data_IF_730090995750
#
_entry.id   IF_730090995750
#
_cell.length_a   1.000
_cell.length_b   1.000
_cell.length_c   1.000
_cell.angle_alpha   90.00
_cell.angle_beta   90.00
_cell.angle_gamma   90.00
#
_symmetry.space_group_name_H-M   'P 1'
#
loop_
_entity.id
_entity.type
_entity.pdbx_description
1 polymer ?
#
# COMPACT_ATOMS: atom_id res chain seq x y z
N UNK A 1 -64.35 -16.44 73.34
CA UNK A 1 -63.04 -15.92 74.95
C UNK A 1 -62.12 -15.82 74.23
N UNK A 2 -61.47 -14.39 74.32
CA UNK A 2 -60.08 -14.20 74.92
C UNK A 2 -59.22 -14.31 74.57
N UNK A 3 -58.29 -13.03 73.85
CA UNK A 3 -57.47 -11.85 74.15
C UNK A 3 -55.85 -12.33 74.09
N UNK A 4 -55.64 -11.63 73.33
CA UNK A 4 -54.46 -10.46 73.75
C UNK A 4 -52.95 -10.86 73.20
N UNK A 5 -51.93 -10.91 72.67
CA UNK A 5 -51.88 -9.00 72.85
C UNK A 5 -50.11 -9.03 72.50
N UNK A 6 -50.18 -7.94 71.14
CA UNK A 6 -48.81 -7.21 70.88
C UNK A 6 -48.03 -7.35 71.79
N UNK A 7 -46.33 -7.69 70.84
CA UNK A 7 -45.86 -6.11 71.28
C UNK A 7 -44.40 -6.14 69.94
N UNK A 8 -44.75 -5.04 69.85
CA UNK A 8 -43.49 -4.10 68.94
C UNK A 8 -41.96 -4.53 69.30
N UNK A 9 -41.39 -4.90 68.54
CA UNK A 9 -39.64 -4.45 68.37
C UNK A 9 -38.99 -4.10 67.62
N UNK A 10 -38.79 -2.70 67.48
CA UNK A 10 -38.12 -1.85 66.81
C UNK A 10 -36.61 -2.42 67.05
N UNK A 11 -36.34 -2.52 65.94
CA UNK A 11 -34.58 -2.71 65.47
C UNK A 11 -34.28 -2.31 64.23
N UNK A 12 -33.99 -0.71 64.41
CA UNK A 12 -33.34 0.63 63.64
C UNK A 12 -31.66 -0.09 63.74
N UNK A 13 -31.73 -1.13 62.94
CA UNK A 13 -30.43 -1.27 63.00
C UNK A 13 -29.37 -1.83 61.09
N UNK A 14 -30.76 -1.39 60.05
CA UNK A 14 -29.92 -1.60 59.19
C UNK A 14 -29.46 -0.31 58.14
N UNK A 15 -29.68 1.04 58.88
CA UNK A 15 -29.00 2.13 57.84
C UNK A 15 -27.24 1.95 58.30
N UNK A 16 -26.76 1.58 59.23
CA UNK A 16 -25.45 1.96 59.63
C UNK A 16 -24.86 1.22 59.14
N UNK A 17 -25.37 -0.33 58.75
CA UNK A 17 -24.58 -1.29 58.37
C UNK A 17 -24.53 -0.94 56.66
N UNK A 18 -25.72 -0.81 56.05
CA UNK A 18 -25.37 -0.33 54.48
C UNK A 18 -24.43 0.73 54.35
N UNK A 19 -24.74 1.77 55.49
CA UNK A 19 -23.70 2.65 55.28
C UNK A 19 -22.36 2.27 55.19
N UNK A 20 -21.64 1.64 56.01
CA UNK A 20 -20.43 0.74 56.15
C UNK A 20 -20.30 -0.20 54.90
N UNK A 21 -20.98 -0.63 54.24
CA UNK A 21 -21.01 -1.13 53.12
C UNK A 21 -20.33 -0.36 51.85
N UNK A 22 -21.59 0.89 51.53
CA UNK A 22 -21.51 1.65 51.18
C UNK A 22 -20.15 2.43 50.70
N UNK A 23 -19.68 2.64 52.17
CA UNK A 23 -18.55 3.27 52.51
C UNK A 23 -17.31 2.15 51.93
N UNK A 24 -17.64 0.99 52.26
CA UNK A 24 -16.04 0.04 52.06
C UNK A 24 -16.03 -0.25 50.61
N UNK A 25 -16.94 -0.19 49.86
CA UNK A 25 -17.11 -0.25 48.62
C UNK A 25 -16.74 0.86 48.04
N UNK A 26 -16.49 1.89 48.11
CA UNK A 26 -16.26 3.14 47.39
C UNK A 26 -14.45 3.38 47.63
N UNK A 27 -14.56 2.96 49.08
CA UNK A 27 -12.76 2.93 49.46
C UNK A 27 -12.42 1.91 48.50
N UNK A 28 -12.71 0.17 48.03
CA UNK A 28 -12.27 -0.46 47.64
C UNK A 28 -12.18 -0.02 45.97
N UNK A 29 -13.13 0.67 45.53
CA UNK A 29 -12.85 1.65 44.47
C UNK A 29 -12.00 2.52 43.89
N UNK A 30 -11.80 3.51 45.40
CA UNK A 30 -10.66 4.87 45.57
C UNK A 30 -9.48 3.81 45.14
N UNK A 31 -8.94 2.78 46.31
CA UNK A 31 -8.14 2.27 46.01
C UNK A 31 -7.30 1.12 45.04
N UNK A 32 -8.79 0.50 43.91
CA UNK A 32 -8.13 -0.22 42.91
C UNK A 32 -8.17 1.10 41.82
N UNK A 33 -9.15 1.97 41.96
CA UNK A 33 -9.01 3.20 40.40
C UNK A 33 -7.49 3.92 40.91
N UNK A 34 -6.82 4.53 41.87
CA UNK A 34 -6.17 4.86 42.31
C UNK A 34 -4.77 4.06 41.97
N UNK A 35 -4.97 2.63 42.09
CA UNK A 35 -3.45 1.54 41.78
C UNK A 35 -3.58 1.66 40.53
N UNK A 36 -4.76 1.44 39.83
CA UNK A 36 -4.70 1.27 38.20
C UNK A 36 -4.00 2.98 37.05
N UNK A 37 -4.97 3.71 37.59
CA UNK A 37 -4.37 5.27 37.45
C UNK A 37 -2.88 5.49 37.47
N UNK A 38 -2.33 5.21 38.43
CA UNK A 38 -0.94 5.28 39.14
C UNK A 38 -0.31 4.56 37.87
N UNK A 39 -0.08 3.17 37.87
CA UNK A 39 0.20 2.13 37.08
C UNK A 39 0.06 2.25 35.80
N UNK A 40 -1.18 3.05 35.02
CA UNK A 40 -1.26 3.28 33.81
C UNK A 40 -0.57 4.70 33.43
N UNK A 41 -0.05 5.83 34.56
CA UNK A 41 0.37 7.02 34.40
C UNK A 41 1.94 6.65 34.58
N UNK A 42 2.36 6.03 35.49
CA UNK A 42 3.87 5.13 35.76
C UNK A 42 4.15 4.60 34.09
N UNK A 43 3.97 5.25 33.24
CA UNK A 43 4.18 4.82 31.77
C UNK A 43 5.81 4.99 31.70
N UNK A 44 6.76 3.95 31.72
CA UNK A 44 7.93 3.38 31.45
C UNK A 44 8.85 4.69 30.75
N UNK A 45 9.64 5.76 31.53
CA UNK A 45 10.36 6.52 31.74
C UNK A 45 11.99 5.49 31.31
N UNK A 46 11.65 4.42 30.66
CA UNK A 46 12.99 4.51 29.70
C UNK A 46 13.13 5.02 28.38
N UNK A 47 13.18 6.26 28.57
CA UNK A 47 13.45 7.19 27.70
C UNK A 47 14.93 6.55 26.66
N UNK A 48 14.50 5.27 26.25
CA UNK A 48 15.70 5.33 25.27
C UNK A 48 15.20 6.15 24.12
N UNK A 49 15.80 7.33 23.26
CA UNK A 49 15.16 8.06 22.07
C UNK A 49 14.60 6.90 21.31
N UNK A 50 13.45 6.73 21.05
CA UNK A 50 12.73 6.08 19.71
C UNK A 50 13.19 7.28 18.76
N UNK A 51 14.49 7.20 18.43
CA UNK A 51 14.70 7.07 16.58
C UNK A 51 12.74 6.64 16.29
N UNK A 52 12.65 7.85 15.86
CA UNK A 52 11.20 7.94 14.74
C UNK A 52 11.87 6.95 13.49
N UNK A 53 11.53 5.72 13.51
CA UNK A 53 11.31 5.18 12.60
C UNK A 53 10.47 5.64 11.93
N UNK A 54 11.52 6.98 11.05
CA UNK A 54 10.92 7.15 9.63
C UNK A 54 10.38 6.01 8.90
N UNK A 55 9.09 5.62 9.20
CA UNK A 55 8.99 4.65 8.05
C UNK A 55 9.30 4.85 6.98
N UNK A 56 10.75 4.10 6.29
CA UNK A 56 11.29 4.85 5.35
C UNK A 56 10.24 3.83 4.51
N UNK A 57 9.57 4.79 3.50
CA UNK A 57 8.52 3.99 2.44
C UNK A 57 9.40 3.49 1.89
N UNK A 58 8.66 2.30 1.95
CA UNK A 58 9.51 1.13 1.93
C UNK A 58 10.34 1.71 0.35
N UNK A 59 11.25 1.16 -0.04
CA UNK A 59 12.41 1.80 -1.18
C UNK A 59 11.94 0.58 -2.02
N UNK A 60 11.11 1.18 -2.60
CA UNK A 60 10.03 0.24 -3.85
C UNK A 60 11.85 -0.58 -4.29
N UNK A 61 12.00 -1.53 -3.89
CA UNK A 61 13.49 -2.36 -4.65
C UNK A 61 13.47 -2.34 -5.82
N UNK A 62 14.35 -1.45 -6.69
CA UNK A 62 13.96 -1.33 -8.33
C UNK A 62 14.78 -3.24 -8.59
N UNK A 63 13.46 -3.44 -9.51
CA UNK A 63 13.49 -5.38 -9.94
C UNK A 63 14.91 -5.14 -11.02
N UNK A 64 15.33 -6.43 -11.65
CA UNK A 64 15.84 -6.30 -12.55
C UNK A 64 15.61 -5.72 -14.04
N UNK A 65 16.28 -5.08 -14.56
CA UNK A 65 16.38 -4.14 -15.57
C UNK A 65 16.70 -4.84 -16.94
N UNK A 66 15.73 -4.78 -17.71
CA UNK A 66 16.43 -5.23 -19.45
C UNK A 66 16.21 -3.90 -20.19
N UNK A 67 16.99 -3.83 -20.77
CA UNK A 67 17.61 -2.48 -21.93
C UNK A 67 17.16 -3.21 -23.19
N UNK A 68 16.12 -2.49 -23.90
CA UNK A 68 16.00 -2.79 -25.72
C UNK A 68 16.55 -1.24 -26.32
N UNK A 69 17.84 -1.87 -27.16
CA UNK A 69 18.79 -0.70 -27.83
C UNK A 69 17.39 -0.05 -28.75
N UNK A 70 18.23 1.29 -28.84
CA UNK A 70 17.72 2.43 -30.01
C UNK A 70 16.40 1.27 -31.36
N UNK A 71 15.30 1.69 -31.66
CA UNK A 71 14.61 0.85 -32.89
C UNK A 71 14.17 2.63 -33.66
N UNK A 72 13.57 2.21 -34.91
CA UNK A 72 12.68 3.09 -35.45
C UNK A 72 11.89 2.42 -35.87
N UNK A 73 10.80 3.01 -35.85
CA UNK A 73 9.13 2.51 -36.21
C UNK A 73 8.59 3.70 -37.05
N UNK A 74 8.44 3.16 -38.13
CA UNK A 74 6.79 4.21 -38.96
C UNK A 74 5.38 4.37 -37.85
N UNK A 75 4.74 5.67 -37.60
CA UNK A 75 3.67 5.78 -36.62
C UNK A 75 2.95 5.86 -37.98
N UNK A 76 1.60 6.44 -37.24
CA UNK A 76 0.33 6.65 -38.28
C UNK A 76 0.47 8.19 -38.33
N UNK A 77 0.26 8.20 -40.00
CA UNK A 77 0.12 10.31 -39.85
C UNK A 77 -0.39 10.10 -41.14
N UNK A 78 -1.49 11.03 -41.56
CA UNK A 78 -2.69 11.23 -42.61
C UNK A 78 -1.96 12.21 -43.78
N UNK A 79 -1.01 13.24 -43.30
CA UNK A 79 -0.24 13.51 -44.27
C UNK A 79 1.04 13.78 -44.87
N UNK A 80 1.66 13.02 -44.09
CA UNK A 80 3.01 12.91 -44.38
C UNK A 80 4.34 11.15 -43.64
N UNK A 81 5.07 10.86 -43.69
CA UNK A 81 5.67 9.69 -43.54
C UNK A 81 6.32 10.41 -42.24
N UNK A 82 6.03 9.70 -40.80
CA UNK A 82 6.09 10.32 -39.38
C UNK A 82 7.02 8.69 -39.14
N UNK A 83 8.11 9.29 -38.59
CA UNK A 83 8.70 8.05 -37.59
C UNK A 83 8.80 8.35 -36.23
N UNK A 84 9.08 7.26 -35.19
CA UNK A 84 9.39 7.31 -34.17
C UNK A 84 10.78 6.60 -33.63
N UNK A 85 11.75 7.32 -32.88
CA UNK A 85 13.25 6.51 -32.47
C UNK A 85 12.80 6.83 -30.85
N UNK A 86 12.66 5.42 -30.82
CA UNK A 86 12.91 5.27 -29.14
C UNK A 86 14.23 4.06 -28.81
N UNK A 87 14.12 4.42 -27.34
CA UNK A 87 15.18 2.99 -26.56
C UNK A 87 14.53 2.95 -25.10
N UNK A 88 14.39 1.85 -25.18
CA UNK A 88 13.42 1.55 -23.66
C UNK A 88 13.98 0.70 -22.69
N UNK A 89 13.79 0.63 -21.82
CA UNK A 89 14.48 -0.11 -20.56
C UNK A 89 13.20 -0.69 -19.77
N UNK A 90 13.31 -1.96 -19.53
CA UNK A 90 12.11 -2.82 -18.90
C UNK A 90 12.79 -3.00 -17.59
N UNK A 91 11.53 -2.82 -16.25
CA UNK A 91 11.85 -3.19 -15.25
C UNK A 91 10.68 -4.70 -14.64
N UNK A 92 11.46 -5.44 -14.64
CA UNK A 92 10.79 -7.22 -14.01
C UNK A 92 10.95 -6.93 -13.17
N UNK A 93 9.74 -8.20 -12.37
CA UNK A 93 9.84 -8.19 -10.71
C UNK A 93 10.96 -8.98 -10.76
N UNK A 94 11.63 -10.02 -11.05
CA UNK A 94 12.19 -11.03 -11.02
C UNK A 94 13.38 -11.75 -11.69
N UNK A 95 14.25 -11.68 -11.37
CA UNK A 95 15.52 -12.52 -12.18
C UNK A 95 15.55 -13.69 -13.26
N UNK A 96 14.12 -15.09 -12.85
CA UNK A 96 13.40 -15.79 -13.97
C UNK A 96 12.50 -14.81 -15.13
N UNK A 97 11.72 -13.84 -14.59
CA UNK A 97 11.30 -12.87 -15.89
C UNK A 97 11.79 -12.44 -16.67
N UNK A 98 13.54 -11.66 -16.26
CA UNK A 98 14.61 -10.85 -17.01
C UNK A 98 15.23 -12.15 -17.82
N UNK A 99 15.34 -13.24 -17.63
CA UNK A 99 16.04 -14.46 -18.41
C UNK A 99 14.94 -14.96 -19.14
N UNK A 100 13.55 -15.10 -19.11
CA UNK A 100 12.70 -15.17 -20.40
C UNK A 100 12.32 -14.16 -21.35
N UNK A 101 12.39 -12.78 -20.67
CA UNK A 101 12.35 -11.79 -21.33
C UNK A 101 13.39 -11.50 -22.47
N UNK A 102 15.07 -11.84 -21.93
CA UNK A 102 15.57 -12.21 -23.05
C UNK A 102 15.51 -13.03 -23.78
N UNK A 103 15.25 -14.17 -23.74
CA UNK A 103 15.07 -15.41 -24.60
C UNK A 103 13.39 -14.89 -25.54
N UNK A 104 12.84 -14.59 -25.27
CA UNK A 104 11.64 -14.06 -26.03
C UNK A 104 11.81 -12.80 -26.68
N UNK A 105 12.71 -11.70 -26.39
CA UNK A 105 13.42 -10.52 -26.98
C UNK A 105 12.56 -10.74 -28.36
N UNK A 106 12.56 -11.28 -29.49
CA UNK A 106 12.28 -11.19 -30.97
C UNK A 106 10.68 -10.86 -30.74
N UNK A 107 9.61 -11.84 -30.21
CA UNK A 107 8.67 -11.27 -29.49
C UNK A 107 8.09 -10.35 -29.09
N UNK A 108 9.10 -9.52 -27.86
CA UNK A 108 8.86 -8.43 -27.44
C UNK A 108 9.27 -7.05 -28.63
N UNK A 109 10.17 -7.51 -28.70
CA UNK A 109 10.38 -6.23 -30.30
C UNK A 109 9.39 -5.79 -30.99
N UNK A 110 8.85 -7.23 -31.90
CA UNK A 110 7.27 -7.53 -32.29
C UNK A 110 6.55 -6.69 -31.93
N UNK A 111 6.00 -7.22 -30.54
CA UNK A 111 4.47 -6.46 -30.05
C UNK A 111 4.60 -4.90 -29.60
N UNK A 112 5.71 -4.16 -29.44
CA UNK A 112 6.12 -2.93 -29.15
C UNK A 112 6.27 -2.44 -30.43
N UNK A 113 7.00 -2.85 -31.23
CA UNK A 113 6.78 -1.87 -32.87
C UNK A 113 5.06 -1.88 -33.24
N UNK A 114 4.08 -3.47 -33.58
CA UNK A 114 3.38 -3.35 -33.64
C UNK A 114 2.14 -2.17 -33.00
N UNK A 115 2.68 -2.73 -31.50
CA UNK A 115 2.01 -1.53 -30.84
C UNK A 115 1.87 0.33 -30.98
N UNK A 116 3.20 0.26 -31.26
CA UNK A 116 3.73 1.68 -31.73
C UNK A 116 3.33 2.55 -32.98
N UNK A 117 3.85 1.17 -34.56
CA UNK A 117 3.23 2.12 -35.22
C UNK A 117 1.82 1.60 -35.53
N UNK A 118 0.87 1.73 -34.64
CA UNK A 118 -0.57 1.38 -34.86
C UNK A 118 -1.08 2.84 -33.82
N UNK A 119 0.17 3.98 -33.31
CA UNK A 119 -0.18 5.31 -33.08
C UNK A 119 -0.23 6.08 -33.51
N UNK A 120 -0.76 7.31 -33.52
CA UNK A 120 -0.69 8.58 -34.62
C UNK A 120 0.13 9.16 -33.76
N UNK A 121 1.08 10.45 -34.32
CA UNK A 121 1.71 12.15 -34.01
C UNK A 121 1.36 12.38 -32.55
N UNK A 122 -0.28 12.80 -32.81
CA UNK A 122 -0.84 13.28 -31.41
C UNK A 122 -0.84 12.44 -30.06
N UNK A 123 -1.20 11.16 -30.58
CA UNK A 123 -0.99 10.18 -29.04
C UNK A 123 0.63 9.90 -28.56
N UNK A 124 1.57 9.85 -29.39
CA UNK A 124 2.83 9.89 -29.14
C UNK A 124 3.38 11.50 -28.50
N UNK A 125 3.01 12.51 -28.85
CA UNK A 125 3.57 13.87 -28.85
C UNK A 125 2.98 14.29 -27.16
N UNK A 126 1.44 13.62 -27.00
CA UNK A 126 1.41 14.33 -25.80
C UNK A 126 1.54 13.48 -24.32
N UNK A 127 1.93 14.02 -23.59
CA UNK A 127 1.74 13.57 -21.92
C UNK A 127 1.16 11.94 -21.77
N UNK A 128 -0.35 12.26 -21.89
CA UNK A 128 -1.52 11.64 -21.41
C UNK A 128 -1.39 9.99 -22.58
N UNK A 129 -0.81 10.90 -23.71
CA UNK A 129 -0.43 9.12 -24.84
C UNK A 129 0.47 8.72 -24.43
N UNK A 130 1.80 8.88 -23.91
CA UNK A 130 2.88 8.24 -23.27
C UNK A 130 2.49 7.57 -22.47
N UNK A 131 1.72 8.36 -21.30
CA UNK A 131 1.30 7.16 -20.13
C UNK A 131 0.29 6.26 -20.81
N UNK A 132 -0.16 6.22 -21.63
CA UNK A 132 -1.31 5.45 -22.32
C UNK A 132 -0.10 3.92 -22.54
N UNK A 133 -0.02 4.63 -23.77
CA UNK A 133 1.39 3.65 -24.31
C UNK A 133 2.25 2.79 -23.25
N UNK A 134 2.59 3.09 -22.08
CA UNK A 134 3.54 2.41 -20.96
C UNK A 134 2.67 1.69 -20.68
N UNK A 135 1.15 1.83 -20.19
CA UNK A 135 0.18 1.06 -19.72
C UNK A 135 -0.17 -0.47 -20.40
N UNK A 136 -0.31 0.18 -22.24
CA UNK A 136 -0.61 -0.82 -23.11
C UNK A 136 0.44 -1.74 -23.49
N UNK A 137 1.86 -1.23 -23.22
CA UNK A 137 2.93 -1.99 -23.38
C UNK A 137 3.16 -3.09 -22.13
N UNK A 138 2.85 -2.34 -21.25
CA UNK A 138 3.34 -3.28 -20.07
C UNK A 138 2.13 -4.28 -20.07
N UNK A 139 1.03 -4.27 -20.52
CA UNK A 139 -0.12 -5.33 -20.35
C UNK A 139 0.25 -6.17 -21.72
N UNK A 140 0.73 -5.59 -22.97
CA UNK A 140 1.03 -6.54 -23.93
C UNK A 140 2.41 -7.11 -23.72
N UNK A 141 3.19 -6.95 -22.84
CA UNK A 141 4.58 -7.44 -22.44
C UNK A 141 4.10 -8.98 -21.37
N UNK A 142 3.15 -8.52 -20.43
CA UNK A 142 3.08 -9.30 -19.05
C UNK A 142 1.87 -10.48 -20.24
N UNK A 143 1.39 -10.28 -21.42
CA UNK A 143 0.25 -11.05 -22.38
C UNK A 143 1.69 -12.23 -22.67
N UNK A 144 3.39 -12.08 -23.07
CA UNK A 144 4.02 -12.55 -23.44
C UNK A 144 5.02 -13.69 -22.41
N UNK A 145 4.88 -13.16 -20.90
CA UNK A 145 5.84 -13.60 -20.10
C UNK A 145 4.83 -15.11 -19.36
N UNK A 146 5.68 -15.58 -19.29
CA UNK A 146 5.12 -16.71 -17.93
C UNK A 146 5.68 -16.92 -16.78
N UNK A 147 7.16 -16.17 -16.23
CA UNK A 147 8.04 -16.43 -14.74
C UNK A 147 7.72 -15.48 -14.14
N UNK A 148 7.04 -14.48 -14.29
CA UNK A 148 7.14 -13.13 -13.79
C UNK A 148 6.14 -11.87 -14.76
N UNK A 149 6.52 -10.84 -14.25
CA UNK A 149 5.93 -9.65 -14.49
C UNK A 149 6.65 -8.37 -15.41
N UNK A 150 6.54 -7.91 -15.91
CA UNK A 150 6.92 -6.25 -15.89
C UNK A 150 6.16 -5.46 -14.95
N UNK A 151 6.94 -4.64 -14.07
CA UNK A 151 6.79 -4.16 -13.24
C UNK A 151 6.31 -2.25 -13.61
N UNK A 152 7.41 -2.19 -14.94
CA UNK A 152 7.26 -0.91 -15.19
C UNK A 152 8.35 -0.66 -16.54
N UNK A 153 8.14 0.24 -17.53
CA UNK A 153 8.82 0.59 -18.42
C UNK A 153 9.15 2.04 -18.76
N UNK A 154 10.40 2.12 -18.89
CA UNK A 154 10.78 3.30 -19.12
C UNK A 154 11.08 3.72 -20.50
N UNK A 155 11.16 4.94 -21.03
CA UNK A 155 11.24 5.46 -22.43
C UNK A 155 12.70 6.49 -21.81
N UNK A 156 14.08 5.70 -22.43
CA UNK A 156 15.25 6.24 -22.25
C UNK A 156 15.63 7.40 -23.48
N UNK A 157 15.15 6.96 -24.76
CA UNK A 157 15.07 7.93 -25.89
C UNK A 157 13.73 7.56 -26.45
N UNK A 158 13.29 9.08 -26.43
CA UNK A 158 11.57 8.80 -27.52
C UNK A 158 11.40 10.19 -28.03
N UNK A 159 11.97 10.55 -29.49
CA UNK A 159 11.85 11.30 -30.89
C UNK A 159 10.83 11.29 -31.83
N UNK A 160 9.35 11.89 -31.79
CA UNK A 160 8.69 11.48 -32.89
C UNK A 160 9.14 12.83 -34.22
N UNK A 161 9.97 11.97 -35.02
CA UNK A 161 10.00 13.25 -36.27
C UNK A 161 9.02 13.06 -37.40
#
# INVERSE_FOLDING_TARGET
>A
MAKEAAKQGDGNGGSKTKLFIIIAVIVVLLIGGGIGAFLFLKGDDNGAPQESQVETAAQAQVGPMVNIESFIVNILDDEQSRYLKAAITIEVDSEPASVELNQRMPQVKDAILLLIGNKTFSELSDLQGKIQLRAELINKLNSILVKGKVKRIYFTDFVVQ
#
